data_IF_042207859729
#
_entry.id   IF_042207859729
#
_cell.length_a   1.000
_cell.length_b   1.000
_cell.length_c   1.000
_cell.angle_alpha   90.00
_cell.angle_beta   90.00
_cell.angle_gamma   90.00
#
_symmetry.space_group_name_H-M   'P 1'
#
loop_
_entity.id
_entity.type
_entity.pdbx_description
1 polymer ?
#
# COMPACT_ATOMS: atom_id res chain seq x y z
N UNK A 1 0.76 -0.54 -7.46
CA UNK A 1 1.13 0.28 -6.51
C UNK A 1 -0.39 0.58 -5.73
N UNK A 2 -0.43 0.25 -4.30
CA UNK A 2 -1.34 0.53 -3.35
C UNK A 2 -1.10 1.59 -2.40
N UNK A 3 -1.51 2.87 -3.14
CA UNK A 3 -1.67 4.30 -2.17
C UNK A 3 -1.85 4.27 -1.09
N UNK A 4 -0.93 4.08 0.03
CA UNK A 4 -1.49 4.87 1.46
C UNK A 4 -1.41 6.08 1.99
N UNK A 5 -2.16 7.08 2.53
CA UNK A 5 -2.47 8.35 3.02
C UNK A 5 -2.46 7.06 5.13
N UNK A 6 -1.35 7.23 4.76
CA UNK A 6 -1.21 6.92 7.02
C UNK A 6 -1.48 8.20 7.76
N UNK A 7 -2.11 7.85 9.47
CA UNK A 7 -2.16 9.01 10.14
C UNK A 7 -2.87 9.49 10.41
N UNK A 8 -3.83 9.68 9.74
CA UNK A 8 -5.68 9.87 9.81
C UNK A 8 -5.87 10.55 10.48
N UNK A 9 -5.85 9.68 12.29
CA UNK A 9 -6.31 9.97 13.12
C UNK A 9 -5.47 10.94 13.61
N UNK A 10 -4.85 12.10 13.22
CA UNK A 10 -4.14 12.89 14.03
C UNK A 10 -4.99 14.70 13.58
N UNK A 11 -4.80 15.52 14.71
CA UNK A 11 -6.34 16.36 14.11
C UNK A 11 -5.25 17.72 13.46
N UNK A 12 -3.98 17.50 13.02
CA UNK A 12 -3.47 18.37 11.73
C UNK A 12 -3.35 17.81 10.64
N UNK A 13 -3.99 16.58 10.64
CA UNK A 13 -4.29 15.88 8.84
C UNK A 13 -4.65 16.59 8.35
N UNK A 14 -4.65 16.93 6.92
CA UNK A 14 -4.80 17.08 5.91
C UNK A 14 -5.40 15.88 4.72
N UNK A 15 -6.00 14.75 4.90
CA UNK A 15 -5.93 14.03 3.80
C UNK A 15 -6.33 14.01 2.55
N UNK A 16 -7.21 15.36 2.28
CA UNK A 16 -7.46 15.62 0.53
C UNK A 16 -6.17 16.05 0.61
N UNK A 17 -5.76 17.14 1.14
CA UNK A 17 -4.76 18.14 -0.07
C UNK A 17 -3.22 17.02 0.02
N UNK A 18 -3.21 15.98 0.53
CA UNK A 18 -2.44 15.37 0.62
C UNK A 18 -2.13 14.01 -0.56
N UNK A 19 -3.94 13.69 -0.50
CA UNK A 19 -4.31 12.97 -1.58
C UNK A 19 -3.85 13.47 -3.19
N UNK A 20 -4.55 15.06 -3.66
CA UNK A 20 -4.22 15.55 -4.68
C UNK A 20 -2.92 15.46 -4.69
N UNK A 21 -1.58 15.72 -3.89
CA UNK A 21 -0.20 15.86 -4.18
C UNK A 21 0.13 14.16 -4.87
N UNK A 22 -0.30 13.13 -3.88
CA UNK A 22 -0.28 11.93 -4.50
C UNK A 22 -1.37 11.49 -5.74
N UNK A 23 -1.67 12.49 -6.43
CA UNK A 23 -2.60 11.79 -7.48
C UNK A 23 -1.87 12.64 -8.62
N UNK A 24 -1.26 13.87 -8.28
CA UNK A 24 -0.45 14.86 -9.04
C UNK A 24 1.09 13.88 -9.31
N UNK A 25 1.72 13.17 -8.48
CA UNK A 25 2.54 12.67 -8.70
C UNK A 25 2.64 11.46 -8.93
N UNK A 26 1.94 10.40 -9.03
CA UNK A 26 1.75 9.28 -8.86
C UNK A 26 1.11 8.95 -10.49
N UNK A 27 -0.13 9.61 -10.44
CA UNK A 27 -0.78 9.76 -11.93
C UNK A 27 -1.98 8.55 -11.24
N UNK A 28 -2.48 8.29 -9.67
CA UNK A 28 -3.38 7.39 -9.43
C UNK A 28 -5.03 8.08 -9.49
N UNK A 29 -5.60 7.47 -9.34
CA UNK A 29 -7.31 8.10 -9.01
C UNK A 29 -7.51 8.36 -7.62
N UNK A 30 -8.55 9.19 -7.04
CA UNK A 30 -8.59 9.24 -5.73
C UNK A 30 -9.07 8.16 -5.02
N UNK A 31 -9.74 6.80 -5.85
CA UNK A 31 -10.67 6.12 -5.28
C UNK A 31 -9.43 5.32 -4.64
N UNK A 32 -8.01 5.11 -5.50
CA UNK A 32 -7.22 4.19 -5.71
C UNK A 32 -6.12 4.08 -3.96
N UNK A 33 -6.67 5.20 -3.36
CA UNK A 33 -5.90 6.40 -2.75
C UNK A 33 -6.66 5.30 -1.02
N UNK A 34 -6.09 4.62 -0.43
CA UNK A 34 -6.43 4.48 0.88
C UNK A 34 -6.03 5.14 2.20
N UNK A 35 -7.03 5.61 2.78
CA UNK A 35 -6.98 6.14 4.33
C UNK A 35 -6.52 5.41 5.26
N UNK A 36 -5.99 5.76 6.34
CA UNK A 36 -5.59 4.43 6.94
C UNK A 36 -5.07 5.36 8.41
N UNK A 37 -5.11 4.93 9.65
CA UNK A 37 -4.10 4.82 10.78
C UNK A 37 -3.71 3.77 11.30
N UNK A 38 -2.54 3.71 11.11
CA UNK A 38 -1.72 2.51 11.95
C UNK A 38 -1.41 2.57 13.27
N UNK A 39 -2.21 3.34 14.16
CA UNK A 39 -2.35 4.12 15.42
C UNK A 39 -3.39 2.68 16.00
N UNK A 40 -4.75 3.56 15.68
CA UNK A 40 -6.30 3.54 15.52
C UNK A 40 -6.64 2.13 15.49
N UNK A 41 -5.41 1.54 14.05
CA UNK A 41 -6.73 0.30 12.88
C UNK A 41 -7.34 0.70 12.17
N UNK A 42 -8.05 1.75 11.83
CA UNK A 42 -9.25 2.35 11.11
C UNK A 42 -8.31 2.24 10.03
N UNK A 43 -9.00 1.49 8.58
CA UNK A 43 -8.66 1.63 6.97
C UNK A 43 -7.75 0.06 7.11
N UNK A 44 -6.92 -0.28 7.79
CA UNK A 44 -6.71 -1.18 8.02
C UNK A 44 -7.14 -3.07 7.25
N UNK A 45 -7.96 -3.15 7.85
CA UNK A 45 -8.42 -4.09 6.89
C UNK A 45 -9.08 -4.30 5.50
N UNK A 46 -9.82 -2.80 5.00
CA UNK A 46 -9.58 -2.32 4.09
C UNK A 46 -8.81 -2.43 3.16
N UNK A 47 -7.24 -1.87 4.00
CA UNK A 47 -5.96 -2.05 3.20
C UNK A 47 -5.74 -3.50 3.19
N UNK A 48 -5.59 -4.60 3.89
CA UNK A 48 -5.10 -5.97 3.99
C UNK A 48 -5.89 -6.85 2.42
N UNK A 49 -7.00 -6.02 2.26
CA UNK A 49 -7.84 -6.51 1.50
C UNK A 49 -7.81 -6.02 -0.25
N UNK A 50 -7.41 -4.90 -0.14
CA UNK A 50 -6.84 -4.11 -1.15
C UNK A 50 -5.53 -4.78 -1.65
N UNK A 51 -4.75 -5.48 -0.50
CA UNK A 51 -3.58 -5.96 -0.92
C UNK A 51 -3.75 -7.26 -1.60
N UNK A 52 -4.64 -8.35 -1.01
CA UNK A 52 -5.25 -9.59 -1.85
C UNK A 52 -5.64 -9.28 -2.69
N UNK A 53 -6.39 -8.12 -3.22
CA UNK A 53 -6.80 -8.20 -4.25
C UNK A 53 -6.16 -7.51 -5.95
N UNK A 54 -5.27 -6.73 -4.97
CA UNK A 54 -4.41 -5.60 -6.00
C UNK A 54 -2.94 -6.45 -6.49
N UNK A 55 -2.35 -7.08 -5.45
CA UNK A 55 -1.13 -7.68 -5.69
C UNK A 55 -1.00 -8.85 -5.92
N UNK A 56 -0.02 -9.38 -7.01
CA UNK A 56 -0.19 -10.42 -7.85
C UNK A 56 0.33 -11.30 -7.26
N UNK A 57 -0.43 -12.77 -7.19
CA UNK A 57 0.84 -13.77 -6.51
C UNK A 57 2.01 -13.85 -7.09
N UNK A 58 3.00 -14.27 -6.75
CA UNK A 58 4.18 -14.51 -7.54
C UNK A 58 4.58 -15.97 -8.26
N UNK A 59 5.11 -16.01 -9.66
CA UNK A 59 4.94 -16.78 -10.24
C UNK A 59 6.05 -18.05 -9.60
N UNK A 60 5.69 -19.25 -9.85
CA UNK A 60 6.21 -20.61 -9.48
C UNK A 60 6.51 -21.06 -10.47
N UNK A 61 7.92 -21.77 -10.70
CA UNK A 61 8.44 -22.26 -11.74
C UNK A 61 9.21 -23.53 -10.89
N UNK A 62 8.45 -24.51 -10.92
CA UNK A 62 8.61 -25.95 -9.88
C UNK A 62 10.30 -26.74 -10.92
N UNK A 63 10.49 -26.87 -12.19
CA UNK A 63 11.32 -27.29 -12.52
C UNK A 63 12.70 -26.61 -12.81
N UNK A 64 12.69 -25.34 -12.46
CA UNK A 64 14.10 -25.05 -12.15
C UNK A 64 15.48 -24.80 -10.99
N UNK A 65 16.37 -24.89 -11.47
CA UNK A 65 17.29 -24.57 -10.29
C UNK A 65 17.05 -23.58 -9.44
N UNK A 66 17.55 -24.19 -8.22
CA UNK A 66 16.50 -22.83 -6.59
C UNK A 66 17.63 -21.52 -7.17
N UNK A 67 16.59 -20.29 -6.95
CA UNK A 67 17.29 -19.12 -7.04
C UNK A 67 16.75 -18.38 -6.21
N UNK A 68 17.23 -17.86 -5.11
CA UNK A 68 16.92 -17.01 -3.74
C UNK A 68 18.07 -15.56 -4.47
N UNK A 69 17.11 -14.24 -3.58
CA UNK A 69 17.25 -13.23 -3.40
C UNK A 69 17.72 -13.03 -2.07
N UNK A 70 18.86 -12.77 -1.57
CA UNK A 70 19.82 -11.86 -0.34
C UNK A 70 19.25 -10.29 -0.47
N UNK A 71 17.85 -10.47 0.00
CA UNK A 71 17.36 -8.80 0.75
C UNK A 71 17.56 -7.99 1.53
N UNK A 72 18.11 -8.99 2.93
CA UNK A 72 18.76 -8.45 3.98
C UNK A 72 19.75 -9.16 5.14
N UNK A 73 20.37 -9.24 5.80
CA UNK A 73 21.08 -9.80 6.68
C UNK A 73 21.29 -9.07 8.12
N UNK A 74 21.57 -9.73 9.23
CA UNK A 74 21.49 -9.21 10.56
C UNK A 74 22.95 -9.70 10.97
#
# INVERSE_FOLDING_TARGET
>A
IVPVLNKIDLPGADPEGVAQQVIDLIGCTREEILAVSGKTGEGVLELLEAIVERVPAPERKEDKPLKALIFDSV
#
